data_IF_868733583277
#
_entry.id   IF_868733583277
#
_cell.length_a   1.000
_cell.length_b   1.000
_cell.length_c   1.000
_cell.angle_alpha   90.00
_cell.angle_beta   90.00
_cell.angle_gamma   90.00
#
_symmetry.space_group_name_H-M   'P 1'
#
loop_
_entity.id
_entity.type
_entity.pdbx_description
1 polymer ?
#
# COMPACT_ATOMS: atom_id res chain seq x y z
N UNK A 1 24.40 17.55 15.57
CA UNK A 1 23.13 18.42 16.23
C UNK A 1 22.24 17.09 17.26
N UNK A 2 21.69 17.29 18.32
CA UNK A 2 20.88 16.45 19.03
C UNK A 2 19.81 16.29 18.56
N UNK A 3 18.58 15.22 17.91
CA UNK A 3 17.65 15.07 17.87
C UNK A 3 16.56 14.58 19.03
N UNK A 4 15.98 15.44 19.63
CA UNK A 4 15.22 15.55 20.58
C UNK A 4 13.95 14.50 20.36
N UNK A 5 13.44 13.59 20.62
CA UNK A 5 12.27 12.81 20.31
C UNK A 5 11.71 12.58 21.65
N UNK A 6 10.45 12.88 22.05
CA UNK A 6 9.77 13.22 22.99
C UNK A 6 8.92 12.06 23.45
N UNK A 7 8.43 11.06 22.66
CA UNK A 7 7.87 10.04 22.70
C UNK A 7 8.42 8.57 23.73
N UNK A 8 8.01 8.63 24.60
CA UNK A 8 8.56 7.58 25.61
C UNK A 8 8.61 5.79 24.66
N UNK A 9 7.53 5.89 24.06
CA UNK A 9 7.71 4.15 23.11
C UNK A 9 8.79 4.28 22.14
N UNK A 10 8.68 5.54 21.35
CA UNK A 10 10.56 5.67 20.79
C UNK A 10 11.40 5.42 21.82
N UNK A 11 11.60 6.19 22.43
CA UNK A 11 12.99 5.59 23.53
C UNK A 11 13.05 4.22 24.11
N UNK A 12 11.72 3.65 24.30
CA UNK A 12 11.92 2.00 24.69
C UNK A 12 12.34 1.61 23.86
N UNK A 13 11.57 1.38 22.57
CA UNK A 13 12.36 0.94 21.02
C UNK A 13 13.90 1.48 21.00
N UNK A 14 14.19 2.24 21.07
CA UNK A 14 15.48 2.44 20.80
C UNK A 14 16.47 1.63 21.99
N UNK A 15 16.65 1.63 23.12
CA UNK A 15 16.86 1.23 24.28
C UNK A 15 16.62 -0.42 24.09
N UNK A 16 15.87 -0.92 23.28
CA UNK A 16 16.32 -2.40 23.33
C UNK A 16 16.65 -2.51 22.05
N UNK A 17 16.56 -1.98 21.44
CA UNK A 17 17.37 -1.93 19.74
C UNK A 17 18.87 -2.15 19.83
N UNK A 18 18.71 -0.64 21.11
CA UNK A 18 20.79 -1.10 21.47
C UNK A 18 21.11 -2.16 22.56
N UNK A 19 20.17 -2.65 22.67
CA UNK A 19 20.52 -3.88 24.08
C UNK A 19 20.45 -5.29 22.58
N UNK A 20 19.54 -5.51 21.93
CA UNK A 20 19.66 -6.47 21.25
C UNK A 20 21.01 -6.44 20.32
N UNK A 21 21.17 -5.35 19.71
CA UNK A 21 22.42 -4.91 18.67
C UNK A 21 23.34 -5.01 19.05
N UNK A 22 24.18 -4.83 20.35
CA UNK A 22 25.40 -3.89 21.14
C UNK A 22 25.60 -2.72 20.78
N UNK A 23 24.77 -1.71 20.09
CA UNK A 23 24.97 -0.35 19.67
C UNK A 23 24.22 0.49 20.43
N UNK A 24 25.08 1.69 20.52
CA UNK A 24 24.39 2.76 21.43
C UNK A 24 22.75 2.92 20.84
N UNK A 25 22.03 3.60 21.40
CA UNK A 25 20.95 4.09 21.52
C UNK A 25 20.74 4.78 19.88
N UNK A 26 21.68 5.80 19.62
CA UNK A 26 21.79 6.86 18.63
C UNK A 26 22.49 5.98 17.42
N UNK A 27 23.06 4.56 17.27
CA UNK A 27 23.88 4.23 16.00
C UNK A 27 22.86 2.90 15.74
N UNK A 28 22.02 2.65 17.03
CA UNK A 28 20.90 1.80 16.58
C UNK A 28 19.47 2.08 15.89
N UNK A 29 19.11 3.62 16.29
CA UNK A 29 18.44 4.34 15.60
C UNK A 29 18.92 5.16 14.04
N UNK A 30 20.20 5.23 13.89
CA UNK A 30 20.60 5.61 12.57
C UNK A 30 20.58 4.33 11.40
N UNK A 31 20.71 3.15 11.70
CA UNK A 31 20.78 2.08 10.87
C UNK A 31 19.29 1.97 10.61
N UNK A 32 18.73 2.25 12.00
CA UNK A 32 17.01 1.88 11.70
C UNK A 32 16.59 2.66 10.22
N UNK A 33 17.06 3.82 10.45
CA UNK A 33 16.34 5.11 9.89
C UNK A 33 17.10 4.88 7.80
N UNK A 34 18.58 4.17 7.32
CA UNK A 34 18.90 3.61 6.53
C UNK A 34 18.66 2.61 6.07
N UNK A 35 18.05 1.49 6.85
CA UNK A 35 17.21 0.54 6.30
C UNK A 35 16.13 0.83 6.02
N UNK A 36 15.35 1.57 6.44
CA UNK A 36 13.82 2.56 6.21
C UNK A 36 14.35 3.36 4.72
N UNK A 37 15.05 3.89 5.17
CA UNK A 37 15.36 4.74 3.87
C UNK A 37 15.62 3.90 2.08
N UNK A 38 16.57 3.31 2.72
CA UNK A 38 16.60 2.15 1.81
C UNK A 38 15.54 1.45 1.29
N UNK A 39 14.92 0.97 2.38
CA UNK A 39 13.83 0.35 1.75
C UNK A 39 12.47 0.86 1.02
N UNK A 40 12.58 2.38 0.85
CA UNK A 40 11.33 3.14 0.94
C UNK A 40 12.13 3.89 -0.89
N UNK A 41 13.06 3.63 -1.22
CA UNK A 41 13.91 4.26 -2.27
C UNK A 41 14.43 5.95 -2.16
N UNK A 42 15.63 6.05 -3.27
CA UNK A 42 15.87 7.31 -2.00
C UNK A 42 14.80 8.52 -2.92
N UNK A 43 13.84 8.28 -4.02
CA UNK A 43 12.44 8.95 -3.98
C UNK A 43 11.37 8.53 -3.44
N UNK A 44 10.64 9.37 -2.98
CA UNK A 44 9.33 9.41 -2.32
C UNK A 44 8.28 9.07 -3.48
N UNK A 45 8.54 9.40 -4.50
CA UNK A 45 7.42 9.52 -5.85
C UNK A 45 7.73 8.45 -6.16
N UNK A 46 8.84 7.70 -6.19
CA UNK A 46 9.01 6.73 -7.13
C UNK A 46 8.37 5.29 -6.12
N UNK A 47 8.38 5.62 -4.69
CA UNK A 47 7.86 4.38 -3.60
C UNK A 47 6.35 4.60 -3.44
N UNK A 48 5.53 5.68 -3.74
CA UNK A 48 4.23 5.92 -3.95
C UNK A 48 4.06 5.61 -4.95
N UNK A 49 4.41 5.77 -5.83
CA UNK A 49 4.47 4.46 -7.60
C UNK A 49 4.15 3.45 -7.31
N UNK A 50 5.04 2.46 -6.97
CA UNK A 50 5.44 1.68 -6.39
C UNK A 50 4.24 0.62 -5.55
N UNK A 51 4.37 1.32 -4.76
CA UNK A 51 2.70 0.94 -4.00
C UNK A 51 1.68 1.28 -4.67
N UNK A 52 1.40 2.18 -5.77
CA UNK A 52 -0.28 2.33 -6.32
C UNK A 52 -0.07 1.14 -7.35
N UNK A 53 1.14 0.42 -8.13
CA UNK A 53 1.21 -0.52 -8.97
C UNK A 53 0.57 -1.31 -8.68
N UNK A 54 1.42 -1.95 -6.81
CA UNK A 54 0.94 -3.25 -6.14
C UNK A 54 -0.31 -3.09 -5.60
N UNK A 55 -1.31 -2.09 -5.73
CA UNK A 55 -2.61 -2.36 -5.01
C UNK A 55 -3.32 -2.68 -6.84
N UNK A 56 -2.98 -2.15 -7.82
CA UNK A 56 -3.68 -1.96 -8.97
C UNK A 56 -3.37 -3.55 -9.61
N UNK A 57 -2.57 -3.77 -9.38
CA UNK A 57 -1.99 -5.68 -9.58
C UNK A 57 -2.59 -6.36 -8.55
N UNK A 58 -3.25 -5.94 -7.65
CA UNK A 58 -3.76 -7.10 -7.09
C UNK A 58 -5.50 -7.16 -6.73
N UNK A 59 -5.99 -5.60 -7.44
CA UNK A 59 -7.18 -5.44 -7.82
C UNK A 59 -7.77 -6.23 -9.12
N UNK A 60 -6.62 -6.18 -9.99
CA UNK A 60 -6.23 -6.98 -11.81
C UNK A 60 -6.51 -8.13 -11.35
N UNK A 61 -6.02 -8.87 -10.30
CA UNK A 61 -5.50 -10.77 -9.82
C UNK A 61 -7.05 -10.76 -9.53
N UNK A 62 -7.25 -9.98 -8.48
CA UNK A 62 -9.01 -10.18 -7.75
C UNK A 62 -10.68 -10.20 -8.96
N UNK A 63 -10.28 -8.90 -9.53
CA UNK A 63 -11.61 -8.76 -10.95
C UNK A 63 -11.03 -9.99 -11.73
N UNK A 64 -10.02 -10.84 -12.41
CA UNK A 64 -10.22 -11.42 -13.05
C UNK A 64 -10.27 -12.92 -12.63
N UNK A 65 -10.61 -13.33 -11.13
CA UNK A 65 -11.03 -14.21 -10.66
C UNK A 65 -12.41 -14.42 -10.79
N UNK A 66 -12.99 -13.43 -11.16
CA UNK A 66 -14.51 -13.45 -10.99
C UNK A 66 -15.37 -13.25 -11.93
N UNK A 67 -16.46 -14.10 -12.25
CA UNK A 67 -16.83 -14.30 -13.32
C UNK A 67 -17.25 -13.74 -14.21
N UNK A 68 -17.29 -13.73 -15.59
CA UNK A 68 -17.19 -12.77 -16.43
C UNK A 68 -18.35 -12.94 -16.74
N UNK A 69 -19.11 -11.82 -16.87
CA UNK A 69 -20.35 -11.86 -17.62
C UNK A 69 -19.86 -11.59 -19.15
N UNK A 70 -20.72 -12.96 -19.74
CA UNK A 70 -20.61 -13.15 -20.72
C UNK A 70 -21.74 -12.97 -21.61
N UNK A 71 -22.33 -12.86 -23.21
CA UNK A 71 -23.23 -12.44 -23.57
C UNK A 71 -23.74 -11.33 -23.14
N UNK A 72 -25.64 -11.27 -23.11
CA UNK A 72 -26.29 -10.08 -22.90
C UNK A 72 -26.39 -9.43 -21.69
N UNK A 73 -25.92 -10.45 -20.79
CA UNK A 73 -25.68 -10.16 -19.17
C UNK A 73 -24.53 -9.16 -18.54
N UNK A 74 -23.77 -8.97 -19.69
CA UNK A 74 -22.86 -7.84 -20.13
C UNK A 74 -23.57 -6.24 -19.86
N UNK A 75 -23.47 -5.38 -18.77
CA UNK A 75 -23.52 -4.37 -18.95
C UNK A 75 -22.71 -3.56 -19.76
N UNK A 76 -22.92 -3.03 -20.83
CA UNK A 76 -21.71 -1.69 -21.08
C UNK A 76 -22.09 -0.47 -21.33
N UNK A 77 -23.09 0.02 -21.05
CA UNK A 77 -24.41 1.30 -21.16
C UNK A 77 -25.52 1.50 -20.67
N UNK A 78 -25.99 1.98 -20.51
CA UNK A 78 -27.00 2.62 -19.80
C UNK A 78 -28.56 1.69 -20.48
N UNK A 79 -28.28 1.59 -21.74
CA UNK A 79 -29.23 1.00 -22.53
C UNK A 79 -29.57 -0.60 -21.94
N UNK A 80 -28.35 -0.83 -21.56
CA UNK A 80 -28.08 -2.63 -21.52
C UNK A 80 -28.91 -2.72 -20.12
N UNK A 81 -29.93 -1.85 -19.49
CA UNK A 81 -30.06 -1.94 -17.76
C UNK A 81 -31.77 -2.51 -18.16
N UNK A 82 -32.43 -1.90 -19.81
CA UNK A 82 -33.51 -1.85 -19.95
C UNK A 82 -33.78 -2.96 -21.13
N UNK A 83 -34.86 -3.69 -21.23
CA UNK A 83 -35.52 -4.31 -21.98
C UNK A 83 -35.32 -3.95 -23.47
N UNK A 84 -35.37 -4.07 -24.22
CA UNK A 84 -35.26 -3.37 -25.73
C UNK A 84 -36.64 -3.25 -26.38
N UNK A 85 -37.19 -4.12 -25.86
CA UNK A 85 -38.99 -4.67 -26.37
C UNK A 85 -39.70 -3.58 -25.51
N UNK A 86 -39.68 -3.36 -24.56
CA UNK A 86 -40.52 -2.98 -23.37
C UNK A 86 -40.00 -1.83 -22.93
N UNK A 87 -38.64 -1.36 -22.89
CA UNK A 87 -37.91 -0.24 -22.41
C UNK A 87 -38.23 -0.48 -20.76
N UNK A 88 -39.16 -1.07 -20.20
CA UNK A 88 -39.01 -1.45 -19.16
C UNK A 88 -37.69 -1.74 -17.90
N UNK A 89 -37.37 -1.63 -16.88
CA UNK A 89 -36.22 -1.97 -16.36
C UNK A 89 -36.29 -3.80 -16.07
N UNK A 90 -34.71 -4.55 -16.92
CA UNK A 90 -34.60 -5.35 -16.61
C UNK A 90 -34.31 -6.57 -15.70
#
# INVERSE_FOLDING_TARGET
MSLNIKNERVHALAREAARVTGKTQTSAIEEALELLLKNYGSDPVAADRERRLDIIHRIQVEVADLPVAAGDDRIRDENDLYDPETGLPA
#
